data_IF_250251360180
#
_entry.id   IF_250251360180
#
_cell.length_a   1.000
_cell.length_b   1.000
_cell.length_c   1.000
_cell.angle_alpha   90.00
_cell.angle_beta   90.00
_cell.angle_gamma   90.00
#
_symmetry.space_group_name_H-M   'P 1'
#
loop_
_entity.id
_entity.type
_entity.pdbx_description
1 polymer ?
#
# COMPACT_ATOMS: atom_id res chain seq x y z
N UNK A 1 -54.30 28.01 38.26
CA UNK A 1 -53.48 26.41 37.89
C UNK A 1 -52.91 26.41 36.43
N UNK A 2 -52.33 26.94 36.10
CA UNK A 2 -51.85 26.84 34.57
C UNK A 2 -50.70 27.01 34.18
N UNK A 3 -50.04 27.34 35.43
CA UNK A 3 -48.11 27.65 35.76
C UNK A 3 -47.24 25.90 36.27
N UNK A 4 -47.87 25.07 36.82
CA UNK A 4 -47.33 23.99 37.23
C UNK A 4 -47.23 23.08 36.04
N UNK A 5 -48.12 22.96 34.51
CA UNK A 5 -48.23 22.13 33.62
C UNK A 5 -47.27 22.14 32.88
N UNK A 6 -46.76 23.89 32.38
CA UNK A 6 -45.68 24.67 32.07
C UNK A 6 -44.51 24.21 32.25
N UNK A 7 -44.05 23.94 33.24
CA UNK A 7 -43.18 23.74 34.41
C UNK A 7 -42.62 22.41 34.36
N UNK A 8 -43.88 21.25 34.70
CA UNK A 8 -43.11 19.90 34.32
C UNK A 8 -42.70 19.44 32.86
N UNK A 9 -43.72 19.81 32.08
CA UNK A 9 -43.62 20.14 30.27
C UNK A 9 -42.08 20.32 29.95
N UNK A 10 -41.54 21.54 30.37
CA UNK A 10 -39.73 22.03 30.21
C UNK A 10 -39.06 21.38 31.12
N UNK A 11 -39.02 20.61 32.29
CA UNK A 11 -38.65 19.68 33.05
C UNK A 11 -38.44 18.49 32.77
N UNK A 12 -39.35 17.88 32.20
CA UNK A 12 -39.34 16.15 30.97
C UNK A 12 -38.64 17.05 30.11
N UNK A 13 -39.04 18.04 29.18
CA UNK A 13 -38.19 18.14 28.05
C UNK A 13 -36.70 18.13 28.06
N UNK A 14 -36.09 19.23 29.02
CA UNK A 14 -35.04 19.24 29.67
C UNK A 14 -34.36 17.41 30.49
N UNK A 15 -34.84 16.66 30.73
CA UNK A 15 -34.69 15.34 31.34
C UNK A 15 -34.22 14.66 29.76
N UNK A 16 -35.67 14.33 28.93
CA UNK A 16 -35.52 14.67 27.72
C UNK A 16 -34.51 14.71 26.79
N UNK A 17 -33.87 15.68 26.85
CA UNK A 17 -32.54 16.61 26.00
C UNK A 17 -31.55 15.97 26.67
N UNK A 18 -31.27 15.24 28.13
CA UNK A 18 -30.13 14.89 29.26
C UNK A 18 -29.97 13.89 28.16
N UNK A 19 -31.36 13.18 28.21
CA UNK A 19 -31.10 11.45 28.28
C UNK A 19 -30.92 11.18 26.95
N UNK A 20 -30.97 11.82 25.70
CA UNK A 20 -30.59 11.97 23.92
C UNK A 20 -29.13 12.55 24.39
N UNK A 21 -28.38 13.71 24.77
CA UNK A 21 -27.28 13.81 24.66
C UNK A 21 -26.07 12.96 25.16
N UNK A 22 -26.88 11.93 26.31
CA UNK A 22 -25.95 11.51 26.96
C UNK A 22 -25.32 10.16 26.17
N UNK A 23 -24.21 10.15 26.15
CA UNK A 23 -23.10 8.99 24.86
C UNK A 23 -23.25 7.59 26.45
N UNK A 24 -23.68 5.98 26.09
CA UNK A 24 -23.85 5.03 27.07
C UNK A 24 -22.72 5.25 27.16
N UNK A 25 -22.74 4.64 28.59
CA UNK A 25 -21.42 4.17 29.20
C UNK A 25 -20.70 3.08 28.02
N UNK A 26 -21.22 2.32 27.39
CA UNK A 26 -20.75 1.39 26.88
C UNK A 26 -20.18 2.23 25.67
N UNK A 27 -21.07 3.32 24.64
CA UNK A 27 -20.25 3.96 23.29
C UNK A 27 -19.07 4.44 24.11
N UNK A 28 -19.01 5.23 25.34
CA UNK A 28 -17.87 6.05 25.64
C UNK A 28 -16.62 5.39 26.04
N UNK A 29 -16.58 3.99 26.72
CA UNK A 29 -15.48 2.76 26.79
C UNK A 29 -15.48 2.61 25.47
N UNK A 30 -16.10 2.02 24.59
CA UNK A 30 -15.95 1.71 22.89
C UNK A 30 -15.10 2.72 22.21
N UNK A 31 -15.08 4.10 22.10
CA UNK A 31 -14.73 5.08 21.87
C UNK A 31 -13.12 5.32 22.42
N UNK A 32 -13.17 5.15 23.75
CA UNK A 32 -11.74 5.95 24.26
C UNK A 32 -10.87 4.12 23.46
N UNK A 33 -11.51 2.83 24.16
CA UNK A 33 -10.52 1.99 23.87
C UNK A 33 -10.55 1.62 22.37
N UNK A 34 -11.32 1.60 21.29
CA UNK A 34 -10.85 1.84 19.98
C UNK A 34 -10.28 3.01 19.28
N UNK A 35 -10.78 4.07 19.82
CA UNK A 35 -9.75 5.55 19.50
C UNK A 35 -7.89 5.50 19.27
N UNK A 36 -7.73 4.64 20.70
CA UNK A 36 -6.90 4.49 20.81
C UNK A 36 -5.92 3.18 19.85
N UNK A 37 -6.56 2.77 19.86
CA UNK A 37 -6.28 1.08 18.59
C UNK A 37 -6.11 2.12 17.44
N UNK A 38 -6.99 2.95 17.02
CA UNK A 38 -6.72 3.91 15.59
C UNK A 38 -5.54 4.61 15.54
N UNK A 39 -5.32 5.30 16.64
CA UNK A 39 -4.68 6.01 16.89
C UNK A 39 -3.27 5.08 16.07
N UNK A 40 -3.05 4.59 16.87
CA UNK A 40 -2.17 3.17 17.25
C UNK A 40 -1.87 2.83 15.80
N UNK A 41 -2.60 2.39 15.35
CA UNK A 41 -2.88 2.12 13.58
C UNK A 41 -1.98 2.61 12.87
N UNK A 42 -2.94 3.94 12.79
CA UNK A 42 -2.25 5.06 12.17
C UNK A 42 -0.86 5.53 12.40
N UNK A 43 -0.53 5.72 13.12
CA UNK A 43 1.10 5.87 13.52
C UNK A 43 1.80 4.55 13.37
N UNK A 44 1.44 3.30 13.40
CA UNK A 44 1.95 1.98 12.68
C UNK A 44 1.96 2.14 11.10
N UNK A 45 1.06 2.50 10.37
CA UNK A 45 1.08 2.96 9.07
C UNK A 45 2.71 3.60 8.42
N UNK A 46 2.73 4.43 9.30
CA UNK A 46 3.92 5.57 8.56
C UNK A 46 4.92 5.15 9.41
N UNK A 47 5.05 4.61 10.21
CA UNK A 47 6.46 4.10 11.39
C UNK A 47 6.97 2.79 11.10
N UNK A 48 6.15 1.53 9.97
CA UNK A 48 6.64 0.69 9.71
C UNK A 48 7.36 0.55 8.58
N UNK A 49 8.37 0.42 8.72
CA UNK A 49 9.58 0.10 7.95
C UNK A 49 9.31 -1.11 7.19
N UNK A 50 8.69 -2.38 7.21
CA UNK A 50 8.06 -3.52 6.23
C UNK A 50 6.65 -2.89 5.43
N UNK A 51 6.56 -2.85 4.47
CA UNK A 51 5.59 -2.55 3.52
C UNK A 51 4.14 -3.40 4.08
N UNK A 52 4.28 -5.10 4.62
CA UNK A 52 3.44 -5.81 4.47
C UNK A 52 2.57 -5.54 6.41
N UNK A 53 3.64 -4.71 7.12
CA UNK A 53 3.45 -4.61 8.49
C UNK A 53 2.30 -2.98 8.25
N UNK A 54 2.89 -2.43 7.51
CA UNK A 54 2.13 -1.01 7.75
C UNK A 54 0.87 -1.34 6.80
N UNK A 55 0.74 -2.28 5.85
CA UNK A 55 -0.76 -2.53 5.24
C UNK A 55 -1.65 -2.95 6.56
N UNK A 56 -0.82 -4.04 7.47
CA UNK A 56 -1.73 -4.68 8.70
C UNK A 56 -2.66 -3.29 9.71
N UNK A 57 -1.65 -2.70 9.95
CA UNK A 57 -1.79 -1.83 10.72
C UNK A 57 -2.99 -0.80 10.10
N UNK A 58 -3.17 -0.54 8.70
CA UNK A 58 -3.87 0.14 7.97
C UNK A 58 -5.12 -0.56 7.85
N UNK A 59 -5.00 -1.73 7.97
CA UNK A 59 -6.23 -2.48 8.07
C UNK A 59 -7.00 -3.36 9.30
N UNK A 60 -6.38 -2.72 10.07
CA UNK A 60 -6.68 -2.66 11.66
C UNK A 60 -7.52 -1.16 12.10
N UNK A 61 -6.91 -0.14 11.57
CA UNK A 61 -7.66 1.16 11.60
C UNK A 61 -8.83 0.97 10.35
N UNK A 62 -9.19 0.65 9.15
CA UNK A 62 -10.43 0.72 8.77
C UNK A 62 -11.37 -0.10 9.41
N UNK A 63 -11.06 -1.00 9.96
CA UNK A 63 -12.05 -2.33 10.43
C UNK A 63 -12.20 -1.49 12.04
N UNK A 64 -11.37 -0.78 12.80
CA UNK A 64 -12.14 0.43 13.99
C UNK A 64 -12.89 1.11 13.42
N UNK A 65 -12.43 1.86 12.19
CA UNK A 65 -13.11 2.97 11.54
C UNK A 65 -14.23 2.45 11.46
N UNK A 66 -14.51 1.06 10.94
CA UNK A 66 -16.15 0.70 10.40
C UNK A 66 -16.95 0.52 11.79
N UNK A 67 -16.53 0.03 12.52
CA UNK A 67 -17.10 -0.21 14.05
C UNK A 67 -17.53 1.47 14.39
N UNK A 68 -16.79 2.50 14.65
CA UNK A 68 -16.86 3.35 14.79
C UNK A 68 -18.01 3.72 14.36
N UNK A 69 -18.22 3.63 12.80
CA UNK A 69 -19.35 4.00 11.94
C UNK A 69 -20.92 3.43 11.93
N UNK A 70 -20.59 2.03 12.54
CA UNK A 70 -21.50 1.21 13.27
C UNK A 70 -22.23 2.16 14.74
N UNK A 71 -21.09 2.25 15.55
CA UNK A 71 -21.92 3.00 16.74
C UNK A 71 -22.39 4.40 16.66
N UNK A 72 -21.52 4.79 15.91
CA UNK A 72 -22.62 6.11 15.37
C UNK A 72 -23.29 6.29 14.30
N UNK A 73 -24.38 4.86 14.58
CA UNK A 73 -25.66 4.91 13.24
C UNK A 73 -25.66 4.64 11.88
N UNK A 74 -24.74 4.53 11.53
CA UNK A 74 -24.30 5.04 10.48
C UNK A 74 -23.70 2.82 10.10
N UNK A 75 -24.90 2.10 9.83
CA UNK A 75 -24.82 0.89 9.58
C UNK A 75 -24.45 0.28 8.24
N UNK A 76 -25.04 1.22 7.36
CA UNK A 76 -24.46 1.05 5.62
C UNK A 76 -23.12 1.11 5.63
N UNK A 77 -22.59 2.93 5.65
CA UNK A 77 -21.38 2.81 5.77
C UNK A 77 -20.13 1.75 6.66
N UNK A 78 -20.49 2.02 7.71
CA UNK A 78 -19.69 0.96 8.42
C UNK A 78 -19.84 -0.91 7.75
N UNK A 79 -20.53 -1.18 7.21
CA UNK A 79 -20.56 -2.46 6.26
C UNK A 79 -20.00 -2.47 5.06
N UNK A 80 -19.81 -1.08 4.32
CA UNK A 80 -18.82 -1.05 2.76
C UNK A 80 -17.75 -0.78 3.11
N UNK A 81 -17.49 -0.23 4.71
CA UNK A 81 -16.17 -0.23 4.89
C UNK A 81 -15.39 -1.59 5.15
N UNK A 82 -16.08 -2.29 5.77
CA UNK A 82 -15.77 -3.83 5.75
C UNK A 82 -15.44 -4.18 4.51
N UNK A 83 -16.63 -4.38 3.68
CA UNK A 83 -16.66 -4.97 2.11
C UNK A 83 -15.62 -4.37 1.24
N UNK A 84 -15.43 -3.34 0.89
CA UNK A 84 -14.98 -2.41 0.28
C UNK A 84 -13.32 -2.03 0.97
N UNK A 85 -13.08 -1.57 1.81
CA UNK A 85 -12.04 -0.77 1.90
C UNK A 85 -11.27 -1.72 2.40
N UNK A 86 -11.29 -2.70 3.69
CA UNK A 86 -10.91 -3.26 4.18
C UNK A 86 -11.05 -4.97 3.30
N UNK A 87 -11.56 -5.73 2.72
CA UNK A 87 -11.81 -6.50 2.11
C UNK A 87 -11.46 -6.35 0.68
N UNK A 88 -11.98 -5.57 -0.11
CA UNK A 88 -11.46 -5.31 -1.76
C UNK A 88 -10.00 -4.38 -2.37
N UNK A 89 -10.33 -3.30 -1.54
CA UNK A 89 -8.90 -2.45 -1.73
C UNK A 89 -7.44 -2.53 -0.82
N UNK A 90 -7.77 -3.18 0.46
CA UNK A 90 -6.46 -3.81 1.69
C UNK A 90 -5.86 -4.99 0.47
N UNK A 91 -6.73 -5.86 0.61
CA UNK A 91 -5.96 -7.28 -0.12
C UNK A 91 -5.29 -6.97 -1.52
N UNK A 92 -5.97 -6.10 -2.33
CA UNK A 92 -5.79 -5.81 -3.71
C UNK A 92 -3.73 -5.05 -2.89
N UNK A 93 -3.81 -4.06 -2.42
CA UNK A 93 -2.55 -3.54 -1.91
C UNK A 93 -1.44 -4.36 -1.52
N UNK A 94 -2.29 -5.28 -0.43
CA UNK A 94 -0.97 -6.38 0.00
C UNK A 94 -0.66 -7.20 -0.93
N UNK A 95 -1.65 -7.97 -1.89
CA UNK A 95 -1.26 -8.15 -2.91
C UNK A 95 -0.54 -7.89 -3.68
N UNK A 96 -0.18 -6.55 -4.13
CA UNK A 96 0.76 -5.63 -5.07
C UNK A 96 1.75 -5.22 -4.29
N UNK A 97 1.95 -5.17 -3.05
CA UNK A 97 3.24 -4.93 -2.25
C UNK A 97 3.85 -6.11 -2.06
N UNK A 98 2.99 -7.38 -2.23
CA UNK A 98 4.13 -8.70 -2.27
C UNK A 98 4.47 -9.08 -3.55
N UNK A 99 3.86 -8.95 -4.46
CA UNK A 99 4.01 -9.24 -5.93
C UNK A 99 5.04 -8.17 -6.14
N UNK A 100 5.96 -7.00 -5.95
CA UNK A 100 6.72 -6.42 -6.13
C UNK A 100 7.73 -6.84 -5.24
N UNK A 101 7.96 -7.75 -4.27
CA UNK A 101 8.83 -7.64 -3.66
C UNK A 101 9.60 -6.74 -2.92
N UNK A 102 9.43 -6.77 -1.91
CA UNK A 102 9.88 -5.47 -0.49
C UNK A 102 11.41 -6.10 -0.12
N UNK A 103 12.32 -5.74 -1.13
CA UNK A 103 13.24 -6.33 -0.44
C UNK A 103 14.02 -4.78 0.21
N UNK A 104 14.11 -5.73 1.68
CA UNK A 104 14.51 -4.21 3.10
C UNK A 104 15.66 -3.60 2.94
N UNK A 105 15.89 -2.66 2.72
CA UNK A 105 17.24 -1.74 3.13
C UNK A 105 17.12 -0.35 2.35
N UNK A 106 16.01 -0.03 2.32
CA UNK A 106 16.38 1.83 1.77
C UNK A 106 16.69 2.65 3.06
N UNK A 107 18.10 2.51 2.88
CA UNK A 107 18.68 3.39 3.94
C UNK A 107 18.28 4.62 3.98
N UNK A 108 17.76 4.87 5.17
CA UNK A 108 17.54 5.98 5.97
C UNK A 108 18.42 7.51 6.33
N UNK A 109 19.03 7.83 5.07
CA UNK A 109 19.73 8.64 4.39
C UNK A 109 18.68 9.46 3.82
N UNK A 110 18.52 10.79 5.02
CA UNK A 110 18.00 12.19 4.21
C UNK A 110 18.25 12.20 3.00
N UNK A 111 17.34 12.46 1.88
CA UNK A 111 18.08 13.01 0.26
C UNK A 111 17.93 14.45 0.68
N UNK A 112 17.26 15.18 1.83
CA UNK A 112 17.30 16.53 2.13
C UNK A 112 17.40 16.53 3.68
N UNK A 113 18.95 17.30 3.87
CA UNK A 113 19.30 17.44 5.53
C UNK A 113 18.02 18.11 6.30
N UNK A 114 17.00 17.45 7.22
CA UNK A 114 16.52 17.79 8.01
C UNK A 114 14.65 17.89 6.89
N UNK A 115 14.27 17.45 6.21
CA UNK A 115 13.13 16.93 6.02
C UNK A 115 12.31 16.10 6.42
N UNK A 116 12.83 15.54 7.32
CA UNK A 116 11.85 15.10 8.19
C UNK A 116 11.85 15.78 9.79
N UNK A 117 12.29 16.29 9.90
CA UNK A 117 11.63 17.41 10.74
C UNK A 117 11.10 18.19 10.89
N UNK A 118 11.35 19.00 9.36
CA UNK A 118 10.08 19.84 8.85
C UNK A 118 8.92 18.99 8.48
N UNK A 119 8.88 18.19 7.89
CA UNK A 119 7.67 16.70 7.59
C UNK A 119 6.70 16.55 9.02
N UNK A 120 7.55 16.21 10.10
CA UNK A 120 7.33 16.13 11.49
C UNK A 120 6.27 17.57 11.45
N UNK A 121 7.09 18.46 11.98
CA UNK A 121 6.64 20.26 12.20
C UNK A 121 5.58 20.63 11.72
N UNK A 122 5.44 19.66 10.14
CA UNK A 122 4.45 20.92 9.30
C UNK A 122 3.38 19.79 9.52
N UNK A 123 3.17 18.31 10.29
CA UNK A 123 2.02 17.31 10.74
C UNK A 123 1.95 17.70 11.72
N UNK A 124 2.28 17.80 12.52
CA UNK A 124 2.17 18.26 13.98
C UNK A 124 1.32 19.61 13.78
N UNK A 125 1.90 20.79 13.38
CA UNK A 125 1.04 22.09 12.78
C UNK A 125 -0.71 21.96 12.22
N UNK A 126 -0.48 21.35 11.45
CA UNK A 126 -1.09 20.89 10.68
C UNK A 126 -2.53 20.42 11.64
N UNK A 127 -2.05 19.16 12.26
CA UNK A 127 -2.96 18.70 13.30
C UNK A 127 -3.02 19.59 14.61
N UNK A 128 -2.75 20.44 15.06
CA UNK A 128 -2.94 21.49 16.05
C UNK A 128 -4.08 22.56 15.25
N UNK A 129 -3.98 22.77 14.14
CA UNK A 129 -4.59 24.00 13.27
C UNK A 129 -6.01 23.09 13.04
N UNK A 130 -6.12 21.42 13.19
CA UNK A 130 -7.49 20.55 12.75
C UNK A 130 -8.17 20.64 14.18
N UNK A 131 -7.71 20.29 15.02
CA UNK A 131 -7.94 20.18 16.29
C UNK A 131 -8.44 21.64 16.89
N UNK A 132 -8.05 22.71 17.01
CA UNK A 132 -8.48 24.02 17.26
C UNK A 132 -9.68 24.47 16.35
N UNK A 133 -9.28 23.91 15.48
CA UNK A 133 -10.67 24.58 13.98
C UNK A 133 -12.05 23.77 14.51
N UNK A 134 -11.95 21.70 14.91
CA UNK A 134 -12.85 21.20 15.44
C UNK A 134 -13.46 22.01 16.68
N UNK A 135 -12.35 22.41 17.38
CA UNK A 135 -12.79 22.09 18.69
C UNK A 135 -14.27 23.77 18.99
N UNK A 136 -13.19 24.70 17.84
CA UNK A 136 -14.01 26.05 17.72
C UNK A 136 -15.67 26.02 17.57
N UNK A 137 -15.82 25.04 16.22
CA UNK A 137 -17.10 24.66 16.10
C UNK A 137 -17.63 23.65 16.69
N UNK A 138 -17.15 22.69 17.60
CA UNK A 138 -17.75 22.03 18.34
C UNK A 138 -18.75 22.68 19.50
N UNK A 139 -18.44 23.90 19.87
CA UNK A 139 -19.02 24.77 20.70
C UNK A 139 -20.01 25.09 20.06
N UNK A 140 -20.52 24.76 18.84
CA UNK A 140 -21.92 25.42 18.30
C UNK A 140 -23.15 24.68 18.41
N UNK A 141 -22.80 23.45 18.72
CA UNK A 141 -23.99 22.72 18.98
C UNK A 141 -23.72 21.33 18.13
N UNK A 142 -23.77 20.08 18.25
CA UNK A 142 -24.10 18.43 17.33
C UNK A 142 -25.22 18.61 16.24
N UNK A 143 -25.52 18.49 15.44
CA UNK A 143 -26.51 17.87 14.67
C UNK A 143 -26.50 16.46 14.45
N UNK A 144 -27.30 15.51 15.58
CA UNK A 144 -27.06 14.37 15.61
C UNK A 144 -27.74 13.84 14.60
N UNK A 145 -27.74 12.49 13.94
CA UNK A 145 -27.87 11.62 13.08
C UNK A 145 -29.33 10.95 12.67
N UNK A 146 -30.16 11.45 14.24
CA UNK A 146 -31.34 11.29 13.88
C UNK A 146 -32.42 11.01 13.05
N UNK A 147 -32.29 12.88 12.74
CA UNK A 147 -33.16 12.87 11.76
C UNK A 147 -32.88 12.81 10.25
N UNK A 148 -31.44 12.71 10.10
CA UNK A 148 -30.80 11.97 8.93
C UNK A 148 -31.18 10.45 8.92
N UNK A 149 -31.42 10.00 9.70
CA UNK A 149 -31.58 8.32 9.68
C UNK A 149 -33.03 7.96 9.74
N UNK A 150 -33.84 9.18 10.25
CA UNK A 150 -35.42 8.66 9.92
C UNK A 150 -36.53 7.63 9.36
N UNK A 151 -36.24 7.47 8.11
CA UNK A 151 -36.76 6.65 7.04
C UNK A 151 -35.62 5.53 6.78
N UNK A 152 -33.90 5.59 7.30
CA UNK A 152 -33.66 4.18 7.11
C UNK A 152 -32.34 4.77 6.64
N UNK A 153 -31.09 4.35 7.05
CA UNK A 153 -29.92 4.69 6.19
C UNK A 153 -29.62 4.40 5.11
N UNK A 154 -29.91 2.85 4.32
CA UNK A 154 -30.05 2.50 3.37
C UNK A 154 -30.77 3.48 2.30
N UNK A 155 -32.01 3.51 2.61
CA UNK A 155 -33.24 4.43 2.18
C UNK A 155 -32.84 5.85 1.90
N UNK A 156 -32.34 6.56 2.53
CA UNK A 156 -32.36 7.76 2.95
C UNK A 156 -31.29 8.02 1.84
N UNK A 157 -29.97 7.34 2.01
CA UNK A 157 -28.60 7.00 0.93
C UNK A 157 -29.13 7.33 -0.31
N UNK A 158 -29.89 6.18 -0.51
CA UNK A 158 -30.56 5.55 -1.95
C UNK A 158 -31.17 7.29 -2.74
N UNK A 159 -32.48 7.37 -1.57
CA UNK A 159 -32.67 8.72 -1.74
C UNK A 159 -32.30 10.07 -2.44
N UNK A 160 -30.93 10.02 -1.95
CA UNK A 160 -29.86 11.64 -2.04
C UNK A 160 -29.48 10.89 -3.31
N UNK A 161 -28.43 9.64 -3.18
CA UNK A 161 -27.70 9.53 -4.24
C UNK A 161 -28.68 9.27 -5.99
N UNK A 162 -29.83 9.26 -6.02
CA UNK A 162 -30.53 8.91 -7.15
C UNK A 162 -32.19 10.17 -7.43
N UNK A 163 -31.48 11.14 -6.21
CA UNK A 163 -32.51 12.52 -6.67
C UNK A 163 -31.34 13.57 -6.94
N UNK A 164 -30.89 13.86 -5.75
CA UNK A 164 -30.06 15.58 -6.05
C UNK A 164 -28.41 14.67 -6.29
N UNK A 165 -28.27 13.79 -5.70
CA UNK A 165 -26.45 13.38 -6.36
C UNK A 165 -26.88 12.44 -7.41
N UNK A 166 -27.42 12.46 -8.69
CA UNK A 166 -27.59 11.69 -9.68
C UNK A 166 -26.15 11.95 -10.55
N UNK A 167 -26.11 13.28 -10.55
CA UNK A 167 -24.47 13.74 -11.42
C UNK A 167 -23.52 13.61 -10.80
N UNK A 168 -22.91 13.22 -9.20
CA UNK A 168 -22.07 12.28 -8.68
C UNK A 168 -21.67 11.09 -9.04
N UNK A 169 -23.53 10.19 -8.72
CA UNK A 169 -23.09 8.92 -9.08
C UNK A 169 -22.88 8.42 -10.54
N UNK A 170 -23.80 9.39 -11.37
CA UNK A 170 -23.05 8.73 -12.76
C UNK A 170 -21.63 9.23 -13.27
N UNK A 171 -21.06 10.11 -12.69
CA UNK A 171 -19.40 10.58 -13.14
C UNK A 171 -18.74 9.64 -12.56
N UNK A 172 -19.11 9.03 -10.76
CA UNK A 172 -18.20 7.76 -10.19
C UNK A 172 -18.36 6.88 -10.99
N UNK A 173 -19.62 6.35 -11.68
CA UNK A 173 -19.59 5.47 -12.61
C UNK A 173 -18.61 5.42 -13.68
N UNK A 174 -18.34 6.56 -14.46
CA UNK A 174 -18.14 6.93 -15.51
C UNK A 174 -16.62 6.64 -15.19
N UNK A 175 -15.91 7.23 -13.95
CA UNK A 175 -14.65 7.01 -13.39
C UNK A 175 -14.14 5.42 -13.17
N UNK A 176 -15.10 4.91 -12.61
CA UNK A 176 -14.84 3.56 -12.35
C UNK A 176 -14.70 2.69 -13.64
N UNK A 177 -15.59 2.90 -14.87
CA UNK A 177 -15.04 2.30 -15.74
C UNK A 177 -14.14 3.11 -16.42
N UNK A 178 -13.66 4.00 -16.22
CA UNK A 178 -12.48 4.32 -17.11
C UNK A 178 -10.70 3.80 -16.13
N UNK A 179 -11.19 3.99 -14.67
CA UNK A 179 -10.54 2.96 -14.50
C UNK A 179 -10.19 1.46 -14.23
N UNK A 180 -11.31 0.89 -14.47
CA UNK A 180 -10.80 -0.71 -15.00
C UNK A 180 -10.39 -1.22 -16.43
N UNK A 181 -10.89 0.08 -17.40
CA UNK A 181 -10.00 0.29 -18.66
C UNK A 181 -8.51 0.56 -18.70
N UNK A 182 -8.50 1.56 -18.08
CA UNK A 182 -7.16 2.35 -17.62
C UNK A 182 -6.20 1.24 -17.02
N UNK A 183 -6.58 0.25 -16.23
CA UNK A 183 -5.91 -0.55 -15.35
C UNK A 183 -6.09 -1.69 -16.61
N UNK A 184 -6.71 -2.11 -17.06
CA UNK A 184 -6.45 -3.65 -18.04
C UNK A 184 -5.86 -2.76 -19.29
N UNK A 185 -5.47 -1.95 -19.88
CA UNK A 185 -4.38 -1.32 -20.88
C UNK A 185 -3.26 -1.14 -20.33
N UNK A 186 -2.83 -0.67 -18.64
CA UNK A 186 -1.62 -0.68 -18.51
C UNK A 186 -1.10 -1.75 -17.90
N UNK A 187 -2.18 -3.13 -17.61
CA UNK A 187 -1.31 -4.68 -17.52
C UNK A 187 -1.45 -4.99 -18.32
N UNK A 188 -1.90 -4.61 -19.53
CA UNK A 188 -1.52 -5.87 -20.86
C UNK A 188 -0.30 -5.60 -21.63
N UNK A 189 0.12 -6.18 -21.18
CA UNK A 189 1.62 -6.30 -22.00
C UNK A 189 1.55 -7.01 -23.43
N UNK A 190 1.48 -6.27 -24.05
CA UNK A 190 1.79 -6.86 -25.69
C UNK A 190 3.40 -7.27 -25.59
N UNK A 191 3.74 -8.13 -26.03
CA UNK A 191 4.63 -9.00 -26.53
C UNK A 191 4.68 -9.03 -27.62
N UNK A 192 6.13 -7.84 -27.97
CA UNK A 192 5.79 -7.13 -29.64
C UNK A 192 7.07 -7.83 -30.80
N UNK A 193 7.49 -9.19 -29.44
CA UNK A 193 8.09 -10.25 -30.19
C UNK A 193 7.10 -11.47 -30.50
N UNK A 194 7.01 -12.50 -31.67
CA UNK A 194 6.10 -13.34 -31.72
C UNK A 194 7.45 -14.54 -30.69
N UNK A 195 6.68 -15.44 -30.12
CA UNK A 195 7.58 -16.55 -29.63
C UNK A 195 7.93 -17.32 -30.91
N UNK A 196 9.08 -17.11 -30.86
CA UNK A 196 9.94 -18.23 -31.77
C UNK A 196 9.61 -19.77 -31.27
N UNK A 197 9.37 -19.94 -32.58
CA UNK A 197 8.56 -21.41 -32.54
C UNK A 197 9.91 -22.38 -32.35
N UNK A 198 9.54 -23.80 -31.77
CA UNK A 198 10.86 -24.42 -31.19
C UNK A 198 11.45 -24.88 -32.61
N UNK A 199 10.85 -24.60 -33.94
CA UNK A 199 11.88 -24.77 -35.41
C UNK A 199 12.85 -24.03 -35.61
N UNK A 200 12.33 -22.69 -35.16
CA UNK A 200 12.83 -21.56 -35.08
C UNK A 200 14.38 -21.85 -34.06
N UNK A 201 13.99 -21.96 -32.88
CA UNK A 201 15.16 -21.97 -31.84
C UNK A 201 16.49 -23.43 -32.67
N UNK A 202 16.23 -24.31 -32.89
CA UNK A 202 16.73 -25.65 -33.96
C UNK A 202 17.28 -24.37 -34.95
N UNK A 203 17.21 -23.67 -35.64
CA UNK A 203 17.88 -23.65 -36.89
C UNK A 203 18.58 -22.36 -36.15
N UNK A 204 18.28 -21.27 -35.47
CA UNK A 204 19.43 -20.38 -34.99
C UNK A 204 20.16 -21.37 -34.30
N UNK A 205 20.24 -22.56 -33.83
CA UNK A 205 21.76 -23.11 -33.07
C UNK A 205 22.51 -23.73 -34.32
N UNK A 206 21.99 -23.95 -35.53
CA UNK A 206 22.50 -24.49 -36.45
C UNK A 206 23.23 -23.03 -37.66
N UNK A 207 22.63 -22.16 -37.53
CA UNK A 207 23.38 -21.24 -37.90
C UNK A 207 25.06 -21.01 -37.95
N UNK A 208 25.59 -20.13 -39.02
CA UNK A 208 27.13 -19.84 -38.85
C UNK A 208 26.91 -18.75 -37.66
N UNK A 209 27.67 -19.32 -36.70
CA UNK A 209 27.46 -18.73 -34.88
C UNK A 209 26.93 -18.94 -34.07
N UNK A 210 26.02 -19.95 -34.03
CA UNK A 210 25.01 -20.90 -33.52
C UNK A 210 25.97 -22.18 -32.27
N UNK A 211 25.40 -22.75 -31.96
CA UNK A 211 26.28 -23.64 -31.06
C UNK A 211 25.33 -25.15 -31.05
N UNK A 212 25.64 -25.80 -32.04
CA UNK A 212 24.28 -27.15 -31.94
C UNK A 212 24.47 -27.73 -30.87
N UNK A 213 25.72 -27.84 -29.74
CA UNK A 213 25.64 -28.43 -28.85
C UNK A 213 25.42 -27.68 -27.49
N UNK A 214 24.67 -27.96 -26.27
CA UNK A 214 24.65 -27.49 -25.51
C UNK A 214 25.82 -26.17 -24.49
N UNK A 215 25.66 -25.39 -24.01
CA UNK A 215 27.12 -24.30 -23.63
C UNK A 215 27.49 -25.32 -22.66
N UNK A 216 28.99 -25.11 -23.21
CA UNK A 216 29.68 -26.18 -21.80
C UNK A 216 29.98 -25.61 -20.47
N UNK A 217 29.21 -26.36 -19.41
CA UNK A 217 29.34 -25.85 -18.23
C UNK A 217 30.67 -25.22 -17.65
N UNK A 218 30.51 -24.15 -16.53
CA UNK A 218 31.93 -23.75 -16.08
C UNK A 218 32.09 -24.42 -15.07
N UNK A 219 33.59 -24.67 -15.02
CA UNK A 219 34.43 -25.63 -14.15
C UNK A 219 34.68 -26.67 -14.74
N UNK A 220 34.08 -27.10 -15.84
CA UNK A 220 34.31 -28.87 -16.61
C UNK A 220 35.86 -28.51 -17.17
N UNK A 221 36.72 -29.91 -16.29
CA UNK A 221 38.15 -29.86 -16.60
C UNK A 221 38.81 -28.66 -15.86
N UNK A 222 38.72 -27.77 -15.68
CA UNK A 222 39.43 -26.85 -14.65
C UNK A 222 39.90 -26.81 -13.24
N UNK A 223 40.68 -26.87 -12.86
CA UNK A 223 41.11 -27.05 -11.51
C UNK A 223 40.62 -26.47 -10.45
N UNK A 224 38.94 -25.83 -10.47
CA UNK A 224 38.12 -25.41 -9.46
C UNK A 224 36.91 -25.42 -9.75
N UNK A 225 35.75 -25.69 -9.34
CA UNK A 225 34.04 -26.48 -10.06
C UNK A 225 33.40 -24.95 -9.20
N UNK A 226 33.45 -23.97 -10.18
CA UNK A 226 32.56 -22.88 -9.79
C UNK A 226 31.95 -22.25 -11.03
N UNK A 227 31.41 -21.36 -10.25
CA UNK A 227 30.36 -21.12 -11.87
C UNK A 227 30.92 -19.54 -12.56
N UNK A 228 31.85 -18.83 -11.91
CA UNK A 228 32.89 -18.02 -11.97
C UNK A 228 34.14 -18.19 -12.50
N UNK A 229 34.69 -19.81 -12.72
CA UNK A 229 35.61 -20.34 -13.27
C UNK A 229 35.18 -20.93 -14.72
N UNK A 230 36.21 -20.67 -16.10
CA UNK A 230 35.67 -20.81 -17.26
C UNK A 230 36.32 -22.53 -17.44
N UNK A 231 35.66 -23.49 -17.84
CA UNK A 231 35.90 -24.62 -18.46
C UNK A 231 36.79 -24.57 -19.16
N UNK A 232 37.87 -25.56 -19.18
CA UNK A 232 39.17 -26.17 -19.94
C UNK A 232 38.74 -27.03 -20.66
N UNK A 233 39.50 -26.23 -22.47
CA UNK A 233 39.44 -26.66 -23.29
C UNK A 233 40.47 -28.33 -23.57
N UNK A 234 40.46 -28.73 -24.54
CA UNK A 234 41.46 -29.92 -24.72
C UNK A 234 42.55 -29.64 -24.83
N UNK A 235 43.00 -28.36 -25.54
CA UNK A 235 44.01 -27.70 -25.55
C UNK A 235 44.88 -26.63 -24.30
N UNK A 236 44.29 -26.56 -23.38
CA UNK A 236 44.35 -26.39 -22.08
C UNK A 236 44.09 -24.83 -21.88
N UNK A 237 43.48 -24.40 -23.08
CA UNK A 237 42.70 -22.84 -23.21
C UNK A 237 41.43 -23.08 -21.86
N UNK A 238 40.64 -21.52 -21.85
CA UNK A 238 39.56 -21.47 -21.13
C UNK A 238 38.69 -21.16 -22.18
N UNK A 239 37.19 -21.69 -21.93
CA UNK A 239 36.20 -21.59 -23.00
C UNK A 239 35.81 -20.51 -22.23
N UNK A 240 35.51 -19.24 -23.54
CA UNK A 240 34.74 -18.13 -23.13
C UNK A 240 33.06 -18.02 -23.01
N UNK A 241 32.90 -19.32 -23.38
CA UNK A 241 31.48 -19.59 -24.00
C UNK A 241 30.50 -20.22 -22.62
N UNK A 242 31.59 -20.80 -21.36
CA UNK A 242 31.46 -21.46 -20.34
C UNK A 242 30.48 -20.40 -19.28
N UNK A 243 31.06 -19.57 -19.19
CA UNK A 243 30.91 -18.27 -18.10
C UNK A 243 29.30 -17.25 -18.41
N UNK A 244 28.90 -17.31 -17.47
CA UNK A 244 28.15 -16.07 -17.66
C UNK A 244 28.36 -14.64 -18.05
N UNK A 245 27.90 -14.03 -19.26
CA UNK A 245 28.14 -12.99 -19.50
C UNK A 245 27.82 -11.75 -18.07
N UNK A 246 27.06 -12.22 -17.38
CA UNK A 246 26.66 -11.39 -15.47
C UNK A 246 27.62 -11.43 -15.51
N UNK A 247 28.36 -12.51 -14.86
CA UNK A 247 29.62 -12.62 -14.15
C UNK A 247 30.80 -11.85 -14.62
N UNK A 248 30.85 -11.97 -16.28
CA UNK A 248 31.77 -11.18 -16.42
C UNK A 248 31.88 -9.45 -16.77
N UNK A 249 30.53 -9.39 -15.97
CA UNK A 249 30.25 -8.02 -16.25
C UNK A 249 30.93 -7.49 -14.76
N UNK A 250 30.50 -8.44 -14.08
CA UNK A 250 31.20 -8.39 -12.31
C UNK A 250 32.64 -8.82 -11.95
N UNK A 251 33.66 -8.40 -12.71
CA UNK A 251 34.71 -8.90 -12.71
C UNK A 251 35.33 -10.10 -13.02
N UNK A 252 34.35 -11.07 -13.28
CA UNK A 252 34.72 -12.83 -12.79
C UNK A 252 34.80 -12.87 -14.52
N UNK A 253 36.11 -13.00 -14.86
CA UNK A 253 36.97 -13.11 -16.21
C UNK A 253 36.91 -14.64 -16.22
N UNK A 254 36.75 -15.91 -15.67
CA UNK A 254 36.84 -16.88 -15.82
C UNK A 254 37.96 -17.85 -15.86
N UNK A 255 39.36 -16.73 -16.08
CA UNK A 255 40.74 -17.08 -15.98
C UNK A 255 41.07 -17.37 -14.38
N UNK A 256 40.60 -17.13 -13.45
CA UNK A 256 41.20 -16.77 -12.05
C UNK A 256 39.78 -17.21 -11.46
N UNK A 257 40.44 -18.15 -10.23
CA UNK A 257 39.22 -18.05 -9.07
C UNK A 257 39.44 -16.72 -8.51
N UNK A 258 38.08 -16.17 -7.88
CA UNK A 258 37.91 -14.91 -7.12
C UNK A 258 38.81 -15.30 -5.75
N UNK A 259 39.76 -14.51 -5.06
CA UNK A 259 40.72 -14.40 -4.16
C UNK A 259 39.43 -13.60 -3.31
N UNK A 260 38.97 -14.49 -2.35
CA UNK A 260 38.22 -14.11 -1.00
C UNK A 260 39.04 -12.69 -0.41
N UNK A 261 39.56 -12.23 -0.90
CA UNK A 261 40.09 -10.73 -0.22
C UNK A 261 39.25 -9.84 -1.22
N UNK A 262 38.63 -8.68 -0.25
CA UNK A 262 37.24 -7.94 -1.04
C UNK A 262 37.95 -6.83 -1.81
N UNK A 263 37.78 -6.61 -3.10
CA UNK A 263 38.35 -5.56 -3.80
C UNK A 263 38.49 -4.16 -3.72
N UNK A 264 39.32 -3.92 -3.77
CA UNK A 264 40.22 -2.63 -3.52
C UNK A 264 38.61 -1.58 -4.21
N UNK A 265 37.95 -0.27 -3.29
CA UNK A 265 37.09 -0.18 -3.84
C UNK A 265 37.41 0.63 -4.87
N UNK A 266 37.06 1.25 -5.67
CA UNK A 266 37.16 1.88 -7.04
C UNK A 266 37.32 3.51 -6.49
N UNK A 267 38.85 3.73 -6.44
CA UNK A 267 39.22 5.17 -6.22
C UNK A 267 38.58 5.70 -7.17
N UNK A 268 37.58 6.54 -7.32
CA UNK A 268 37.41 7.96 -8.04
C UNK A 268 38.46 8.67 -7.33
N UNK A 269 39.06 9.10 -8.13
CA UNK A 269 39.79 10.16 -7.76
C UNK A 269 41.24 10.91 -8.85
N UNK A 270 40.81 11.99 -9.27
CA UNK A 270 41.49 12.95 -9.75
C UNK A 270 42.49 12.59 -11.13
N UNK A 271 42.47 13.22 -12.70
CA UNK A 271 42.91 13.90 -13.42
C UNK A 271 42.54 15.47 -13.48
N UNK A 272 43.81 16.00 -13.16
CA UNK A 272 43.72 17.63 -13.68
C UNK A 272 42.81 17.81 -14.59
#
# INVERSE_FOLDING_TARGET
MTGLTGHAIAVASSFAEDTIIRTSTGEAVAFWVLGVLAVIGAIGVVTAVNAVYSAMFLAMTMIVLAVFYMIQDALFLGVVQVVVYTGAVMMLFLFVLMLIGVDSAESLKEALRGQRIAGVAAGMGFGILLIAAIGNVATGGFAGLTTANANGNVEGLAALIFSRYVWAFELTSALLITAAIGAMVLAHRERFERRKTQREFSQERFQPGGHPTPMPSPGVYARHNAVDVAALLPDGSYSKLSVSPILQSRGADGKKTPSTEPSPSLSQGGTS
#
